data_IF_431598761603
#
_entry.id   IF_431598761603
#
_cell.length_a   1.000
_cell.length_b   1.000
_cell.length_c   1.000
_cell.angle_alpha   90.00
_cell.angle_beta   90.00
_cell.angle_gamma   90.00
#
_symmetry.space_group_name_H-M   'P 1'
#
loop_
_entity.id
_entity.type
_entity.pdbx_description
1 polymer ?
#
# COMPACT_ATOMS: atom_id res chain seq x y z
N UNK A 1 -19.94 -24.35 24.04
CA UNK A 1 -19.40 -24.77 23.05
C UNK A 1 -18.83 -24.12 21.71
N UNK A 2 -18.85 -23.31 21.68
CA UNK A 2 -18.36 -22.26 20.34
C UNK A 2 -16.84 -22.00 20.83
N UNK A 3 -15.61 -21.94 19.64
CA UNK A 3 -14.35 -21.99 20.11
C UNK A 3 -14.08 -20.71 19.17
N UNK A 4 -13.52 -19.86 19.74
CA UNK A 4 -12.91 -18.42 18.70
C UNK A 4 -11.18 -18.70 18.55
N UNK A 5 -10.63 -18.40 17.64
CA UNK A 5 -9.47 -19.07 17.54
C UNK A 5 -8.55 -17.40 17.29
N UNK A 6 -7.87 -16.98 18.34
CA UNK A 6 -7.31 -15.78 18.22
C UNK A 6 -5.71 -15.63 17.52
N UNK A 7 -5.51 -14.85 16.68
CA UNK A 7 -4.34 -14.42 16.49
C UNK A 7 -3.23 -15.06 17.38
N UNK A 8 -2.42 -15.74 17.26
CA UNK A 8 -0.61 -16.13 17.22
C UNK A 8 0.02 -14.56 18.10
N UNK A 9 0.30 -14.65 19.36
CA UNK A 9 0.92 -13.33 20.24
C UNK A 9 2.17 -14.26 20.36
N UNK A 10 3.54 -13.51 19.89
CA UNK A 10 4.44 -14.25 20.52
C UNK A 10 5.43 -12.44 21.34
N UNK A 11 5.76 -13.20 21.86
CA UNK A 11 6.00 -12.78 23.44
C UNK A 11 7.84 -13.20 23.86
N UNK A 12 8.40 -12.39 24.26
CA UNK A 12 10.16 -12.67 24.86
C UNK A 12 10.65 -11.82 25.60
N UNK A 13 11.46 -11.78 26.48
CA UNK A 13 11.58 -11.29 27.97
C UNK A 13 13.67 -11.09 27.79
N UNK A 14 14.01 -10.21 28.05
CA UNK A 14 15.47 -10.23 28.08
C UNK A 14 16.01 -9.41 29.80
N UNK A 15 16.75 -10.12 30.12
CA UNK A 15 17.56 -9.36 31.88
C UNK A 15 18.49 -8.58 31.16
N UNK A 16 18.96 -8.38 30.10
CA UNK A 16 20.02 -7.87 29.56
C UNK A 16 19.52 -6.16 28.83
N UNK A 17 18.23 -6.02 28.89
CA UNK A 17 17.29 -4.77 28.33
C UNK A 17 16.85 -4.56 26.82
N UNK A 18 16.39 -3.41 26.14
CA UNK A 18 15.32 -3.31 25.41
C UNK A 18 16.13 -3.74 24.47
N UNK A 19 17.58 -3.45 23.94
CA UNK A 19 18.57 -3.84 22.90
C UNK A 19 18.51 -5.00 22.57
N UNK A 20 19.16 -6.01 23.67
CA UNK A 20 18.65 -7.33 23.69
C UNK A 20 17.49 -7.84 23.23
N UNK A 21 16.70 -7.12 23.84
CA UNK A 21 14.81 -7.74 23.48
C UNK A 21 14.85 -7.73 22.06
N UNK A 22 14.81 -6.41 21.40
CA UNK A 22 14.99 -6.14 20.04
C UNK A 22 15.64 -7.10 19.51
N UNK A 23 17.07 -7.30 19.65
CA UNK A 23 17.93 -8.09 18.64
C UNK A 23 17.49 -9.64 18.69
N UNK A 24 16.22 -9.98 20.28
CA UNK A 24 16.03 -11.12 19.79
C UNK A 24 14.39 -11.61 18.98
N UNK A 25 13.94 -10.36 18.55
CA UNK A 25 12.84 -10.53 18.08
C UNK A 25 13.24 -10.56 16.41
N UNK A 26 14.27 -9.50 16.38
CA UNK A 26 15.37 -9.12 14.62
C UNK A 26 15.65 -10.84 14.21
N UNK A 27 16.20 -11.42 15.22
CA UNK A 27 16.65 -12.70 14.90
C UNK A 27 16.07 -13.80 14.64
N UNK A 28 14.21 -13.81 15.61
CA UNK A 28 13.73 -14.83 15.66
C UNK A 28 12.76 -14.27 14.36
N UNK A 29 12.34 -13.20 13.50
CA UNK A 29 11.69 -12.83 12.71
C UNK A 29 12.52 -12.90 11.23
N UNK A 30 13.55 -12.98 11.35
CA UNK A 30 14.43 -13.66 10.40
C UNK A 30 14.40 -14.82 9.92
N UNK A 31 14.70 -15.88 11.44
CA UNK A 31 14.76 -17.37 11.16
C UNK A 31 13.44 -17.70 10.89
N UNK A 32 12.33 -17.31 11.47
CA UNK A 32 11.13 -18.31 11.19
C UNK A 32 9.91 -17.27 10.67
N UNK A 33 9.91 -16.17 10.44
CA UNK A 33 9.07 -15.43 9.93
C UNK A 33 9.49 -14.97 8.55
N UNK A 34 10.50 -14.55 7.89
CA UNK A 34 10.68 -13.86 6.58
C UNK A 34 10.70 -15.87 5.79
N UNK A 35 10.57 -14.71 4.57
CA UNK A 35 10.42 -16.46 3.63
C UNK A 35 11.26 -15.80 2.39
N UNK A 36 11.16 -16.52 1.33
CA UNK A 36 11.14 -16.25 0.02
C UNK A 36 13.03 -15.20 -0.49
N UNK A 37 12.73 -14.07 -1.44
CA UNK A 37 13.88 -13.69 -1.56
C UNK A 37 14.62 -13.11 -0.88
N UNK A 38 13.87 -12.00 0.03
CA UNK A 38 14.39 -11.10 1.10
C UNK A 38 14.66 -11.84 2.07
N UNK A 39 14.80 -12.56 2.49
CA UNK A 39 15.19 -13.44 3.88
C UNK A 39 16.42 -13.14 3.94
N UNK A 40 17.51 -13.11 3.18
CA UNK A 40 18.92 -13.13 3.32
C UNK A 40 19.32 -11.95 2.68
N UNK A 41 18.52 -11.11 2.30
CA UNK A 41 19.17 -10.24 1.22
C UNK A 41 19.16 -8.59 2.20
N UNK A 42 19.83 -7.86 1.54
CA UNK A 42 19.71 -6.69 2.36
C UNK A 42 18.75 -5.83 1.75
N UNK A 43 17.96 -4.94 2.42
CA UNK A 43 16.79 -4.29 2.34
C UNK A 43 17.49 -2.82 0.69
N UNK A 44 16.73 -2.54 -0.21
CA UNK A 44 17.04 -1.19 -1.26
C UNK A 44 17.27 0.56 -0.04
N UNK A 45 18.05 0.68 -0.56
CA UNK A 45 17.79 1.85 0.16
C UNK A 45 16.57 2.82 -0.95
N UNK A 46 15.43 3.26 -0.23
CA UNK A 46 14.45 3.34 -0.34
C UNK A 46 13.69 4.68 -0.77
N UNK A 47 13.42 5.46 -1.33
CA UNK A 47 12.85 7.00 -1.62
C UNK A 47 11.34 6.93 -1.65
N UNK A 48 10.81 7.36 -1.17
CA UNK A 48 9.35 7.57 -1.52
C UNK A 48 8.35 9.07 -1.74
N UNK A 49 7.75 9.22 -2.76
CA UNK A 49 7.46 10.10 -3.39
C UNK A 49 6.88 11.07 -2.74
N UNK A 50 5.87 10.81 -1.72
CA UNK A 50 4.91 11.26 -0.50
C UNK A 50 5.50 13.01 -0.35
N UNK A 51 6.57 13.02 0.16
CA UNK A 51 7.11 14.07 1.03
C UNK A 51 7.90 15.00 -0.46
N UNK A 52 8.05 14.45 -1.47
CA UNK A 52 8.51 15.41 -2.50
C UNK A 52 7.45 15.77 -3.62
N UNK A 53 5.80 15.25 -3.52
CA UNK A 53 5.15 15.28 -4.65
C UNK A 53 3.78 15.52 -3.97
N UNK A 54 3.63 14.88 -2.86
CA UNK A 54 2.08 14.57 -2.57
C UNK A 54 1.56 14.11 -3.52
N UNK A 55 0.44 14.43 -3.86
CA UNK A 55 -0.84 14.08 -4.94
C UNK A 55 -0.49 14.75 -5.96
N UNK A 56 0.64 15.42 -6.46
CA UNK A 56 0.90 16.16 -7.58
C UNK A 56 2.15 15.34 -8.11
N UNK A 57 1.98 14.38 -8.46
CA UNK A 57 2.73 13.64 -9.57
C UNK A 57 2.35 13.82 -10.89
N UNK A 58 3.52 13.01 -12.07
CA UNK A 58 3.10 12.82 -13.20
C UNK A 58 4.61 12.19 -13.60
N UNK A 59 4.60 11.42 -14.84
CA UNK A 59 5.41 10.39 -15.56
C UNK A 59 7.02 11.13 -15.39
N UNK A 60 7.04 12.67 -15.51
CA UNK A 60 8.31 13.53 -15.93
C UNK A 60 9.05 13.64 -14.67
N UNK A 61 8.21 14.58 -14.00
CA UNK A 61 8.48 14.36 -11.85
C UNK A 61 8.43 12.87 -11.41
N UNK A 62 8.12 12.17 -11.60
CA UNK A 62 8.59 11.39 -11.39
C UNK A 62 9.87 10.44 -11.27
N UNK A 63 10.31 10.43 -12.82
CA UNK A 63 11.71 10.07 -13.53
C UNK A 63 12.69 11.11 -13.07
N UNK A 64 12.46 12.20 -13.11
CA UNK A 64 13.45 13.28 -12.51
C UNK A 64 14.10 13.16 -11.30
N UNK A 65 12.78 12.94 -10.71
CA UNK A 65 13.01 12.69 -9.31
C UNK A 65 14.23 11.33 -8.80
N UNK A 66 13.44 10.10 -9.80
CA UNK A 66 14.31 8.75 -9.82
C UNK A 66 15.79 9.02 -10.37
N UNK A 67 16.43 10.14 -11.02
CA UNK A 67 17.47 10.58 -11.57
C UNK A 67 18.23 11.19 -10.30
N UNK A 68 17.59 11.76 -9.75
CA UNK A 68 18.15 12.78 -8.64
C UNK A 68 18.24 11.65 -7.58
N UNK A 69 17.64 10.74 -7.18
CA UNK A 69 17.83 9.42 -5.98
C UNK A 69 19.00 8.69 -6.80
N UNK A 70 18.98 8.50 -7.69
CA UNK A 70 20.15 7.58 -8.68
C UNK A 70 21.32 8.24 -8.26
N UNK A 71 21.54 9.27 -8.21
CA UNK A 71 23.44 10.23 -8.12
C UNK A 71 23.70 10.42 -7.03
N UNK A 72 22.76 10.34 -5.76
CA UNK A 72 22.83 10.11 -4.12
C UNK A 72 22.87 8.65 -3.71
N UNK A 73 22.99 7.27 -4.22
CA UNK A 73 23.16 6.06 -4.01
C UNK A 73 21.48 5.08 -3.90
N UNK A 74 20.62 5.91 -3.93
CA UNK A 74 19.07 5.44 -3.56
C UNK A 74 18.87 4.28 -4.93
N UNK A 75 18.09 3.38 -4.77
CA UNK A 75 18.04 1.99 -5.59
C UNK A 75 16.58 1.82 -5.62
N UNK A 76 15.50 2.46 -4.63
CA UNK A 76 14.07 2.03 -4.81
C UNK A 76 13.07 3.14 -5.05
N UNK A 77 12.68 4.04 -5.95
CA UNK A 77 11.98 4.76 -5.70
C UNK A 77 10.02 4.23 -5.58
N UNK A 78 9.56 4.53 -5.11
CA UNK A 78 7.81 4.33 -4.42
C UNK A 78 6.97 5.23 -5.08
N UNK A 79 6.35 5.00 -5.91
CA UNK A 79 5.07 5.98 -6.47
C UNK A 79 4.04 6.05 -5.12
N UNK A 80 4.00 7.24 -4.44
CA UNK A 80 3.28 6.91 -3.33
C UNK A 80 1.40 7.12 -3.69
N UNK A 81 0.70 7.29 -3.09
CA UNK A 81 -0.52 8.14 -3.07
C UNK A 81 -0.96 8.81 -4.42
N UNK A 82 -2.37 9.17 -5.11
CA UNK A 82 -2.26 9.75 -6.27
C UNK A 82 -2.14 9.67 -7.57
N UNK A 83 -1.72 7.97 -7.80
CA UNK A 83 -1.95 7.50 -9.42
C UNK A 83 -2.63 6.87 -9.71
N UNK A 84 -3.74 6.97 -9.12
CA UNK A 84 -5.17 5.99 -9.46
C UNK A 84 -6.16 7.27 -9.80
N UNK A 85 -7.43 6.54 -10.03
CA UNK A 85 -9.07 7.74 -10.16
C UNK A 85 -8.94 9.05 -10.77
N UNK A 86 -9.53 9.44 -9.70
CA UNK A 86 -9.09 11.52 -10.20
C UNK A 86 -8.41 11.60 -8.28
N UNK A 87 -7.57 11.01 -7.99
CA UNK A 87 -7.01 11.40 -6.48
C UNK A 87 -5.83 12.17 -6.59
N UNK A 88 -6.39 13.19 -6.22
CA UNK A 88 -6.49 14.71 -5.90
C UNK A 88 -5.93 15.28 -4.70
N UNK A 89 -6.27 14.57 -4.03
CA UNK A 89 -6.58 14.86 -2.47
C UNK A 89 -6.74 13.54 -1.65
N UNK A 90 -7.05 12.92 -0.82
CA UNK A 90 -7.34 12.38 0.11
C UNK A 90 -9.07 11.97 0.44
N UNK A 91 -9.97 12.56 -0.31
CA UNK A 91 -11.63 12.98 -0.22
C UNK A 91 -11.88 11.57 -1.15
N UNK A 92 -10.86 11.58 -2.18
CA UNK A 92 -11.73 11.27 -3.17
C UNK A 92 -11.13 9.84 -4.52
N UNK A 93 -11.69 8.88 -4.98
CA UNK A 93 -11.39 8.24 -5.58
C UNK A 93 -10.39 6.93 -4.76
N UNK A 94 -10.54 6.52 -3.20
CA UNK A 94 -9.98 5.26 -2.73
C UNK A 94 -10.66 4.27 -3.48
N UNK A 95 -10.16 2.93 -3.94
CA UNK A 95 -11.39 2.34 -4.12
C UNK A 95 -10.95 2.06 -5.60
N UNK A 96 -10.85 3.08 -6.52
CA UNK A 96 -10.67 2.71 -7.77
C UNK A 96 -9.58 2.68 -8.65
N UNK A 97 -9.11 1.39 -8.42
CA UNK A 97 -7.76 0.65 -8.67
C UNK A 97 -7.05 1.10 -10.31
N UNK A 98 -7.81 2.44 -10.87
CA UNK A 98 -7.23 2.46 -12.00
C UNK A 98 -6.46 3.61 -12.22
N UNK A 99 -5.20 3.44 -13.13
CA UNK A 99 -4.21 4.21 -13.61
C UNK A 99 -5.34 5.93 -13.99
N UNK A 100 -4.55 7.03 -13.54
CA UNK A 100 -5.36 8.05 -13.87
C UNK A 100 -4.23 8.55 -15.27
N UNK A 101 -5.27 9.00 -16.36
CA UNK A 101 -4.53 8.83 -17.29
C UNK A 101 -3.91 10.55 -17.73
N UNK A 102 -4.23 11.40 -16.99
CA UNK A 102 -3.62 12.94 -16.93
C UNK A 102 -2.21 13.08 -16.22
N UNK A 103 -1.73 11.63 -15.62
CA UNK A 103 -0.96 12.12 -14.56
C UNK A 103 -0.04 11.26 -15.26
N UNK A 104 -0.35 9.58 -15.92
CA UNK A 104 0.11 8.61 -16.39
C UNK A 104 -0.11 8.23 -17.42
N UNK A 105 -0.02 9.20 -18.83
CA UNK A 105 -0.77 9.03 -19.91
C UNK A 105 -0.20 7.47 -20.61
N UNK A 106 0.87 7.28 -20.29
CA UNK A 106 1.58 5.54 -20.84
C UNK A 106 1.26 4.63 -19.87
N UNK A 107 0.85 5.17 -18.71
CA UNK A 107 0.76 3.85 -18.00
C UNK A 107 1.50 3.53 -16.89
N UNK A 108 1.62 2.20 -16.13
CA UNK A 108 2.26 2.10 -14.74
C UNK A 108 3.65 1.53 -15.67
N UNK A 109 3.39 0.61 -16.91
CA UNK A 109 4.19 -0.07 -17.52
C UNK A 109 5.51 0.89 -18.09
N UNK A 110 5.02 1.37 -19.04
CA UNK A 110 6.36 2.78 -19.37
C UNK A 110 6.66 3.75 -18.26
N UNK A 111 5.97 4.08 -17.38
CA UNK A 111 6.85 4.36 -16.14
C UNK A 111 8.15 4.05 -15.24
N UNK A 112 7.15 2.65 -14.68
CA UNK A 112 8.71 1.61 -14.12
C UNK A 112 9.09 1.16 -14.97
N UNK A 113 9.79 1.36 -16.57
CA UNK A 113 10.23 1.18 -17.68
C UNK A 113 11.60 2.59 -17.15
N UNK A 114 11.20 3.58 -17.42
CA UNK A 114 11.53 4.59 -17.38
C UNK A 114 12.49 4.86 -16.40
N UNK A 115 11.48 4.48 -15.04
CA UNK A 115 12.57 4.88 -13.93
C UNK A 115 13.98 3.89 -13.56
N UNK A 116 13.08 2.03 -13.94
CA UNK A 116 14.40 1.50 -13.97
C UNK A 116 15.57 1.69 -14.96
N UNK A 117 15.51 2.26 -15.77
CA UNK A 117 16.52 2.86 -17.27
C UNK A 117 17.57 4.04 -16.08
N UNK A 118 16.86 4.84 -15.40
CA UNK A 118 17.70 5.60 -14.50
C UNK A 118 18.43 4.68 -13.24
N UNK A 119 18.31 3.04 -13.43
CA UNK A 119 19.26 2.87 -12.38
C UNK A 119 18.27 2.39 -11.36
N UNK A 120 17.48 2.81 -10.99
CA UNK A 120 16.17 2.95 -9.58
C UNK A 120 15.30 1.41 -9.82
N UNK A 121 14.99 0.93 -8.88
CA UNK A 121 13.78 0.37 -9.17
C UNK A 121 12.50 0.99 -8.78
N UNK A 122 11.25 0.40 -9.41
CA UNK A 122 10.30 0.90 -8.93
C UNK A 122 9.24 0.25 -8.03
N UNK A 123 8.81 0.74 -6.97
CA UNK A 123 7.58 0.26 -5.95
C UNK A 123 6.19 1.53 -6.32
N UNK A 124 5.24 0.63 -5.53
CA UNK A 124 3.62 1.00 -5.69
C UNK A 124 3.29 1.29 -4.26
N UNK A 125 2.51 2.44 -4.22
CA UNK A 125 1.32 2.69 -2.92
C UNK A 125 0.10 1.97 -3.32
N UNK A 126 -0.60 1.27 -2.37
CA UNK A 126 -1.97 0.68 -2.23
C UNK A 126 -2.44 0.65 -1.16
N UNK A 127 -3.93 0.93 -0.86
CA UNK A 127 -4.82 0.90 0.67
C UNK A 127 -6.11 0.28 0.15
N UNK A 128 -5.86 -1.44 0.13
CA UNK A 128 -7.46 -1.31 -0.93
C UNK A 128 -8.03 -1.97 0.01
N UNK A 129 -7.95 -2.08 1.08
CA UNK A 129 -9.23 -2.53 2.73
C UNK A 129 -10.09 -0.74 2.84
N UNK A 130 -9.51 0.31 1.72
CA UNK A 130 -10.46 1.34 2.40
C UNK A 130 -10.95 1.91 1.02
N UNK A 131 -12.13 2.99 0.99
CA UNK A 131 -12.75 3.27 0.27
C UNK A 131 -13.53 4.84 0.66
N UNK A 132 -13.54 5.67 -0.54
CA UNK A 132 -13.86 6.87 -0.11
C UNK A 132 -15.49 7.13 -0.43
N UNK A 133 -16.38 7.68 -0.29
CA UNK A 133 -17.32 7.76 -0.38
C UNK A 133 -17.96 8.78 -1.77
N UNK A 134 -16.43 9.45 -1.82
CA UNK A 134 -17.16 10.23 -3.44
C UNK A 134 -15.78 9.06 -4.50
N UNK A 135 -16.00 7.83 -4.67
CA UNK A 135 -15.19 6.80 -5.49
C UNK A 135 -16.10 5.74 -6.22
N UNK A 136 -15.80 5.70 -7.17
CA UNK A 136 -16.41 4.99 -8.60
C UNK A 136 -17.31 3.48 -7.41
N UNK A 137 -16.25 2.82 -6.91
CA UNK A 137 -16.13 1.78 -5.88
C UNK A 137 -17.78 1.81 -4.81
N UNK A 138 -17.74 2.75 -4.37
CA UNK A 138 -18.45 2.81 -3.06
C UNK A 138 -20.34 3.25 -3.92
N UNK A 139 -19.90 4.14 -5.00
CA UNK A 139 -21.38 4.50 -5.69
C UNK A 139 -22.04 2.75 -6.11
N UNK A 140 -21.27 2.00 -6.78
CA UNK A 140 -21.35 0.53 -7.32
C UNK A 140 -21.27 -0.16 -6.23
N UNK A 141 -20.83 0.08 -5.20
CA UNK A 141 -21.18 -1.29 -4.21
C UNK A 141 -21.33 -0.82 -2.48
N UNK A 142 -22.21 0.49 -2.16
CA UNK A 142 -22.23 1.40 -1.26
C UNK A 142 -22.67 0.25 0.19
N UNK A 143 -23.22 -1.31 0.05
CA UNK A 143 -22.88 -2.24 0.89
C UNK A 143 -21.88 -3.35 1.41
N UNK A 144 -20.94 -3.04 0.33
CA UNK A 144 -19.43 -3.71 0.67
C UNK A 144 -19.11 -2.75 1.67
N UNK A 145 -19.25 -1.59 2.61
CA UNK A 145 -18.67 -0.83 3.70
C UNK A 145 -19.33 -1.63 4.92
N UNK A 146 -18.47 -1.92 5.69
CA UNK A 146 -18.38 -2.19 7.21
C UNK A 146 -19.68 -1.24 8.02
N UNK A 147 -20.90 -1.97 8.04
CA UNK A 147 -21.73 -0.39 9.21
C UNK A 147 -22.59 -1.23 9.98
N UNK A 148 -22.25 -0.50 10.98
CA UNK A 148 -23.68 -1.11 12.62
C UNK A 148 -24.66 -0.52 11.99
N UNK A 149 -26.27 -1.00 11.66
CA UNK A 149 -27.31 -0.97 11.33
C UNK A 149 -27.82 -0.23 12.45
N UNK A 150 -28.20 1.23 11.56
CA UNK A 150 -28.70 2.11 12.73
C UNK A 150 -28.15 3.33 13.01
N UNK A 151 -26.90 3.00 13.08
CA UNK A 151 -25.69 3.98 13.34
C UNK A 151 -25.11 4.79 12.33
N UNK A 152 -24.91 6.05 12.62
CA UNK A 152 -23.90 6.38 11.43
C UNK A 152 -22.29 6.39 11.25
N UNK A 153 -21.99 6.14 9.92
CA UNK A 153 -20.66 5.50 9.95
C UNK A 153 -19.76 6.29 11.10
N UNK A 154 -18.64 5.74 11.17
CA UNK A 154 -17.78 5.87 11.96
C UNK A 154 -16.17 6.43 10.70
N UNK A 155 -16.39 7.79 10.16
CA UNK A 155 -15.54 8.13 9.23
C UNK A 155 -14.13 8.71 9.72
N UNK A 156 -13.11 7.98 9.25
CA UNK A 156 -11.24 8.85 9.50
C UNK A 156 -10.74 8.68 8.31
N UNK A 157 -9.90 10.27 7.82
CA UNK A 157 -9.52 10.29 7.03
C UNK A 157 -10.14 10.56 5.68
N UNK A 158 -11.86 10.92 5.59
CA UNK A 158 -12.84 10.43 4.67
C UNK A 158 -12.72 9.35 3.69
N UNK A 159 -12.42 8.38 4.80
CA UNK A 159 -12.74 6.98 4.33
C UNK A 159 -13.64 5.96 5.35
N UNK A 160 -13.84 4.67 4.78
CA UNK A 160 -14.97 4.04 5.26
C UNK A 160 -13.73 2.64 4.87
N UNK A 161 -13.98 1.35 5.97
CA UNK A 161 -13.76 0.27 6.04
C UNK A 161 -14.25 -0.69 4.88
N UNK A 162 -14.25 -1.42 4.16
CA UNK A 162 -14.64 -2.67 3.31
C UNK A 162 -14.97 -3.77 4.23
N UNK A 163 -15.77 -4.15 3.72
CA UNK A 163 -16.73 -5.62 4.82
C UNK A 163 -15.30 -6.40 4.18
N UNK A 164 -14.09 -7.22 4.82
CA UNK A 164 -13.14 -8.38 4.15
C UNK A 164 -13.82 -9.81 4.85
N UNK A 165 -15.06 -9.51 5.35
CA UNK A 165 -15.49 -10.99 6.12
C UNK A 165 -16.50 -11.37 4.30
N UNK A 166 -16.79 -10.38 3.53
CA UNK A 166 -17.24 -10.57 2.47
C UNK A 166 -16.55 -11.26 1.15
N UNK A 167 -16.69 -12.86 0.88
CA UNK A 167 -15.36 -13.23 -0.50
C UNK A 167 -15.89 -12.39 -1.54
N UNK A 168 -16.88 -12.12 -1.86
CA UNK A 168 -17.22 -10.64 -3.04
C UNK A 168 -15.69 -9.49 -2.94
N UNK A 169 -15.77 -9.16 -1.56
CA UNK A 169 -14.85 -7.85 -1.33
C UNK A 169 -13.65 -8.53 -1.33
N UNK A 170 -13.06 -9.79 -0.91
CA UNK A 170 -12.00 -10.29 -0.78
C UNK A 170 -11.57 -10.33 -2.74
N UNK A 171 -12.54 -11.12 -3.51
CA UNK A 171 -12.20 -11.26 -4.71
C UNK A 171 -11.81 -9.98 -5.43
N UNK A 172 -12.71 -8.70 -5.38
CA UNK A 172 -12.58 -7.65 -5.74
C UNK A 172 -11.16 -7.34 -5.72
N UNK A 173 -10.58 -7.07 -4.44
CA UNK A 173 -9.40 -6.91 -4.14
C UNK A 173 -8.34 -7.63 -4.36
N UNK A 174 -8.59 -8.98 -4.50
CA UNK A 174 -7.53 -9.34 -5.30
C UNK A 174 -7.06 -9.41 -6.24
N UNK A 175 -8.30 -9.02 -7.59
CA UNK A 175 -8.33 -8.82 -9.11
C UNK A 175 -7.97 -7.83 -9.20
N UNK A 176 -8.29 -6.48 -8.25
CA UNK A 176 -7.75 -5.31 -8.59
C UNK A 176 -6.15 -5.61 -8.36
N UNK A 177 -5.65 -5.72 -7.50
CA UNK A 177 -4.43 -5.84 -6.97
C UNK A 177 -3.70 -6.71 -8.12
N UNK A 178 -3.63 -8.21 -8.64
CA UNK A 178 -3.22 -8.69 -9.53
C UNK A 178 -3.53 -7.77 -10.97
N UNK A 179 -4.44 -7.46 -11.07
CA UNK A 179 -4.00 -6.17 -12.54
C UNK A 179 -3.09 -5.09 -12.19
N UNK A 180 -3.15 -4.45 -11.12
CA UNK A 180 -2.19 -3.31 -10.68
C UNK A 180 -0.81 -3.91 -10.70
N UNK A 181 -0.57 -4.93 -9.93
CA UNK A 181 0.90 -5.68 -9.70
C UNK A 181 1.54 -6.42 -11.17
N UNK A 182 0.37 -6.65 -11.73
CA UNK A 182 0.56 -7.57 -13.39
C UNK A 182 1.19 -6.36 -14.44
N UNK A 183 0.68 -5.20 -13.97
CA UNK A 183 0.70 -4.25 -15.17
C UNK A 183 2.34 -3.76 -15.37
N UNK A 184 3.28 -3.67 -14.86
CA UNK A 184 4.34 -3.52 -14.66
C UNK A 184 5.20 -4.22 -13.68
N UNK A 185 6.65 -3.75 -13.78
CA UNK A 185 7.73 -4.49 -13.09
C UNK A 185 7.46 -3.76 -11.77
N UNK A 186 6.92 -4.32 -10.82
CA UNK A 186 6.65 -3.67 -9.55
C UNK A 186 7.87 -4.34 -8.64
N UNK A 187 8.60 -3.92 -7.61
CA UNK A 187 9.81 -4.40 -7.23
C UNK A 187 9.39 -4.46 -5.52
N UNK A 188 8.46 -2.97 -5.27
CA UNK A 188 8.06 -3.01 -3.94
C UNK A 188 6.90 -2.92 -3.89
N UNK A 189 5.82 -3.20 -3.11
CA UNK A 189 4.77 -2.56 -2.59
C UNK A 189 4.12 -2.28 -1.32
N UNK A 190 4.46 -0.89 -0.98
CA UNK A 190 3.68 0.04 0.21
C UNK A 190 2.47 -0.43 0.06
N UNK A 191 2.01 -1.23 1.15
CA UNK A 191 0.29 -1.61 1.65
C UNK A 191 0.05 -0.84 2.78
N UNK A 192 -0.56 0.36 2.42
CA UNK A 192 -0.83 0.94 3.52
C UNK A 192 -1.91 1.03 4.53
N UNK A 193 -1.97 1.30 5.74
CA UNK A 193 -3.39 1.30 6.70
C UNK A 193 -3.49 2.93 7.32
N UNK A 194 -4.46 3.72 7.03
CA UNK A 194 -4.32 5.09 7.39
C UNK A 194 -5.25 5.54 8.60
N UNK A 195 -6.21 4.23 8.70
CA UNK A 195 -7.26 4.43 9.93
C UNK A 195 -7.39 3.08 10.49
N UNK A 196 -8.40 3.12 11.86
CA UNK A 196 -8.49 2.39 12.57
C UNK A 196 -9.15 1.60 11.77
N UNK A 197 -9.50 0.26 12.12
CA UNK A 197 -11.09 -0.29 11.79
C UNK A 197 -11.63 -0.03 12.72
N UNK A 198 -13.42 0.18 12.18
CA UNK A 198 -14.44 0.05 13.24
C UNK A 198 -15.72 0.27 12.62
N UNK A 199 -16.96 0.53 13.10
CA UNK A 199 -18.52 0.19 12.00
C UNK A 199 -18.73 -1.48 12.69
N UNK A 200 -17.70 -2.65 13.10
CA UNK A 200 -18.10 -3.91 13.48
C UNK A 200 -18.83 -4.09 14.76
#
# INVERSE_FOLDING_TARGET
>A
GEEFEAPEAIMSFSGDGFNALSQNFHHFIKKHILRGYWKDKERPILLNSWEACYFNINEDRLVDLATKAASVGIELLVMDDGWFGKRNDDTTSLGDWKVNPEKLPNGLKVLADRVKATGVEFGIWVEPEMVNVDSRLYEEHPEWVMQIPGRPHSEGRNQRILDLTRTEVQDFIIEKMTQVFSAANIAYVKWDMNRNFSDY
#
